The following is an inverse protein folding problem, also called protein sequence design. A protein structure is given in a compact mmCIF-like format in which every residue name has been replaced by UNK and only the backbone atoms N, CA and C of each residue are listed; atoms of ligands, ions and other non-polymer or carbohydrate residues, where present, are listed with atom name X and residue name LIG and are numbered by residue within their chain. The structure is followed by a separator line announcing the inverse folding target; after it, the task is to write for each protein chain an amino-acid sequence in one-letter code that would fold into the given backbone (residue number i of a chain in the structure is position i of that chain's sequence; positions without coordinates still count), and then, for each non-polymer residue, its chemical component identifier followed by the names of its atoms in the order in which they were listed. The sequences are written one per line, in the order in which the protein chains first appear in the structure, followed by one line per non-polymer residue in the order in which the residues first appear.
data_IF_641820720585
#
_entry.id   IF_641820720585
#
_cell.length_a   1.000
_cell.length_b   1.000
_cell.length_c   1.000
_cell.angle_alpha   90.00
_cell.angle_beta   90.00
_cell.angle_gamma   90.00
#
_symmetry.space_group_name_H-M   'P 1'
#
loop_
_entity.id
_entity.type
_entity.pdbx_description
1 polymer ?
#
# COMPACT_ATOMS: atom_id res chain seq x y z
N UNK A 1 19.33 12.69 -14.98
CA UNK A 1 18.31 14.15 -15.30
C UNK A 1 16.96 13.26 -14.00
N UNK A 2 17.25 14.11 -13.51
CA UNK A 2 16.43 14.12 -12.31
C UNK A 2 14.83 14.46 -12.23
N UNK A 3 13.89 13.44 -12.72
CA UNK A 3 12.58 13.34 -12.60
C UNK A 3 11.95 14.18 -11.60
N UNK A 4 11.73 15.49 -11.88
CA UNK A 4 11.20 16.34 -11.21
C UNK A 4 10.09 16.09 -10.25
N UNK A 5 9.79 16.72 -8.95
CA UNK A 5 9.16 16.25 -7.87
C UNK A 5 7.47 15.88 -8.74
N UNK A 6 6.91 16.52 -9.62
CA UNK A 6 5.93 15.87 -10.25
C UNK A 6 5.96 14.59 -10.33
N UNK A 7 6.83 14.73 -11.58
CA UNK A 7 6.96 12.95 -11.80
C UNK A 7 7.34 11.97 -11.09
N UNK A 8 8.43 12.51 -10.28
CA UNK A 8 8.64 11.56 -8.54
C UNK A 8 7.04 11.14 -7.88
N UNK A 9 6.15 12.11 -7.66
CA UNK A 9 5.19 11.94 -7.41
C UNK A 9 4.01 11.13 -8.12
N UNK A 10 4.04 11.18 -9.21
CA UNK A 10 3.45 10.17 -10.70
C UNK A 10 3.93 9.17 -10.24
N UNK A 11 5.01 8.38 -10.15
CA UNK A 11 5.43 7.26 -10.41
C UNK A 11 5.05 6.43 -9.03
N UNK A 12 5.20 7.05 -8.04
CA UNK A 12 5.19 6.73 -6.29
C UNK A 12 3.47 6.45 -5.85
N UNK A 13 2.55 7.34 -6.72
CA UNK A 13 1.45 7.20 -6.92
C UNK A 13 1.21 5.69 -7.75
N UNK A 14 1.40 5.73 -9.16
CA UNK A 14 1.62 4.26 -9.64
C UNK A 14 1.94 2.89 -9.03
N UNK A 15 3.29 3.15 -8.64
CA UNK A 15 3.19 2.20 -7.44
C UNK A 15 2.99 1.95 -6.79
N UNK A 16 2.23 2.26 -6.12
CA UNK A 16 1.25 2.70 -4.79
C UNK A 16 -0.49 1.69 -5.30
N UNK A 17 -1.23 2.09 -6.46
CA UNK A 17 -2.16 1.26 -7.42
C UNK A 17 -1.88 -0.20 -7.41
N UNK A 18 -0.75 -0.36 -7.83
CA UNK A 18 -0.23 -1.39 -8.29
C UNK A 18 0.04 -2.15 -7.31
N UNK A 19 0.60 -1.62 -6.11
CA UNK A 19 0.85 -2.59 -4.91
C UNK A 19 -0.47 -2.73 -3.65
N UNK A 20 -1.77 -1.87 -4.23
CA UNK A 20 -3.13 -2.00 -3.84
C UNK A 20 -3.88 -3.17 -5.27
N UNK A 21 -3.45 -3.10 -6.19
CA UNK A 21 -4.03 -4.28 -6.68
C UNK A 21 -3.65 -5.30 -6.69
N UNK A 22 -2.22 -5.36 -6.24
CA UNK A 22 -1.02 -7.00 -6.43
C UNK A 22 -2.00 -7.82 -5.02
N UNK A 23 -1.93 -6.92 -3.61
CA UNK A 23 -2.63 -7.12 -2.10
C UNK A 23 -3.58 -8.23 -2.78
N UNK A 24 -4.30 -8.26 -3.01
CA UNK A 24 -5.28 -9.41 -3.15
C UNK A 24 -5.05 -10.91 -3.67
N UNK A 25 -3.78 -10.61 -4.39
CA UNK A 25 -3.41 -12.07 -4.67
C UNK A 25 -3.23 -13.22 -4.12
N UNK A 26 -2.87 -13.12 -2.77
CA UNK A 26 -2.45 -14.38 -2.20
C UNK A 26 -3.89 -14.86 -1.18
N UNK A 27 -4.70 -14.11 -1.31
CA UNK A 27 -6.45 -13.82 -1.30
C UNK A 27 -6.83 -15.11 -1.98
N UNK A 28 -6.79 -14.29 -3.53
CA UNK A 28 -7.54 -14.75 -4.09
C UNK A 28 -6.92 -16.29 -4.71
N UNK A 29 -5.83 -16.36 -5.19
CA UNK A 29 -5.12 -16.88 -5.76
C UNK A 29 -4.84 -18.09 -4.76
N UNK A 30 -4.68 -19.03 -4.50
CA UNK A 30 -4.25 -20.81 -3.41
C UNK A 30 -3.29 -20.92 -3.78
N UNK A 31 -2.40 -19.80 -3.22
CA UNK A 31 -0.35 -19.65 -3.61
C UNK A 31 -0.40 -20.73 -2.35
N UNK A 32 -1.10 -20.09 -0.93
CA UNK A 32 -0.62 -20.64 0.28
C UNK A 32 -2.01 -20.67 0.93
N UNK A 33 -2.05 -21.65 1.44
CA UNK A 33 -3.15 -21.97 3.00
C UNK A 33 -3.96 -21.03 3.65
N UNK A 34 -2.57 -20.19 4.06
CA UNK A 34 -2.16 -19.22 5.30
C UNK A 34 -2.95 -18.14 5.27
N UNK A 35 -3.43 -17.48 3.43
CA UNK A 35 -3.86 -16.20 3.04
C UNK A 35 -4.62 -16.56 2.63
N UNK A 36 -5.01 -17.80 2.01
CA UNK A 36 -6.44 -18.18 0.80
C UNK A 36 -7.63 -17.87 2.06
N UNK A 37 -8.40 -17.59 1.23
CA UNK A 37 -9.99 -16.73 2.31
C UNK A 37 -9.88 -16.55 3.66
N UNK A 38 -9.02 -16.01 3.69
CA UNK A 38 -8.52 -15.71 5.08
C UNK A 38 -9.17 -14.19 5.41
N UNK A 39 -10.26 -13.90 6.61
CA UNK A 39 -11.08 -12.77 6.89
C UNK A 39 -10.02 -12.22 7.59
N UNK A 40 -9.01 -12.62 8.04
CA UNK A 40 -7.99 -11.33 9.03
C UNK A 40 -6.99 -10.95 8.55
N UNK A 41 -6.60 -11.98 7.59
CA UNK A 41 -5.35 -10.99 6.39
C UNK A 41 -6.04 -10.17 5.44
N UNK A 42 -7.66 -10.63 4.84
CA UNK A 42 -8.28 -9.53 4.36
C UNK A 42 -8.39 -8.19 4.61
N UNK A 43 -9.00 -8.40 6.31
CA UNK A 43 -9.52 -7.00 6.81
C UNK A 43 -8.18 -6.34 7.21
N UNK A 44 -6.76 -6.69 7.70
CA UNK A 44 -5.51 -5.55 7.74
C UNK A 44 -5.35 -5.11 6.31
N UNK A 45 -5.44 -6.24 5.01
CA UNK A 45 -4.83 -5.50 3.64
C UNK A 45 -5.56 -4.64 3.23
N UNK A 46 -6.96 -4.59 3.65
CA UNK A 46 -8.15 -3.36 2.82
C UNK A 46 -7.88 -2.28 3.96
N UNK A 47 -7.29 -1.89 5.16
CA UNK A 47 -7.41 -1.08 5.77
C UNK A 47 -5.42 -0.38 5.15
N UNK A 48 -5.10 -1.62 4.82
CA UNK A 48 -3.22 -1.09 4.30
C UNK A 48 -3.78 0.04 2.84
N UNK A 49 -4.50 -1.12 2.18
CA UNK A 49 -5.02 -0.41 0.85
C UNK A 49 -5.83 0.91 0.54
N UNK A 50 -6.40 0.96 1.51
CA UNK A 50 -7.11 2.32 1.71
C UNK A 50 -6.79 3.45 1.80
N UNK A 51 -5.40 2.71 3.12
CA UNK A 51 -4.65 4.09 2.99
C UNK A 51 -3.73 4.38 2.08
N UNK A 52 -3.01 3.23 1.49
CA UNK A 52 -2.18 3.12 0.21
C UNK A 52 -2.76 4.32 -0.95
N UNK A 53 -4.16 3.90 -1.04
CA UNK A 53 -4.73 4.41 -2.48
C UNK A 53 -4.95 5.48 -2.05
N UNK A 54 -5.40 6.46 -0.45
CA UNK A 54 -5.51 7.53 0.09
C UNK A 54 -4.05 8.36 -0.42
N UNK A 55 -3.10 7.69 -0.45
CA UNK A 55 -1.61 8.44 -0.19
C UNK A 55 -1.15 8.63 -2.07
N UNK A 56 -1.96 7.70 -2.85
CA UNK A 56 -1.79 7.66 -3.91
C UNK A 56 -2.48 8.94 -4.45
N UNK A 57 -4.00 8.55 -4.59
CA UNK A 57 -4.51 9.99 -4.88
C UNK A 57 -4.15 11.58 -4.34
N UNK A 58 -3.96 11.67 -2.98
CA UNK A 58 -3.35 12.88 -2.49
C UNK A 58 -1.86 13.26 -3.26
N UNK A 59 -0.93 12.31 -3.95
CA UNK A 59 0.07 12.79 -4.61
C UNK A 59 -0.13 13.00 -5.87
N UNK A 60 -1.00 12.95 -6.36
CA UNK A 60 -1.45 13.03 -7.68
C UNK A 60 -1.97 14.88 -7.60
N UNK A 61 -2.77 15.43 -6.76
CA UNK A 61 -3.17 16.57 -6.55
C UNK A 61 -2.14 17.24 -5.68
N UNK A 62 -1.20 17.13 -4.90
CA UNK A 62 -0.77 18.27 -4.23
C UNK A 62 0.96 17.93 -4.20
N UNK A 63 1.17 19.13 -4.72
CA UNK A 63 3.04 19.25 -5.19
C UNK A 63 3.62 20.19 -3.73
N UNK A 64 3.11 20.18 -2.66
CA UNK A 64 3.40 21.22 -1.33
C UNK A 64 4.60 20.27 -0.49
N UNK A 65 5.55 20.69 -0.26
CA UNK A 65 6.48 19.81 0.89
C UNK A 65 6.42 19.85 1.99
N UNK A 66 5.09 20.12 3.30
CA UNK A 66 4.79 19.80 4.15
C UNK A 66 4.29 18.65 4.05
N UNK A 67 2.79 19.06 3.26
CA UNK A 67 1.78 17.56 2.79
C UNK A 67 2.68 16.22 2.49
N UNK A 68 3.61 16.58 1.38
CA UNK A 68 4.81 15.30 1.19
C UNK A 68 5.23 14.31 2.01
N UNK A 69 5.77 15.00 3.14
CA UNK A 69 6.36 14.64 4.42
C UNK A 69 5.44 14.12 5.43
N UNK A 70 4.20 14.65 4.79
CA UNK A 70 2.54 13.78 6.15
C UNK A 70 2.68 12.47 5.33
N UNK A 71 2.15 12.53 3.90
CA UNK A 71 2.10 11.51 3.09
C UNK A 71 2.99 10.25 3.02
N UNK A 72 4.25 10.48 3.31
CA UNK A 72 5.38 9.62 3.44
C UNK A 72 5.54 8.65 4.24
N UNK A 73 5.03 9.61 5.79
CA UNK A 73 4.94 8.75 6.62
C UNK A 73 3.88 8.26 7.10
N UNK A 74 2.82 8.11 6.12
CA UNK A 74 1.27 7.44 6.45
C UNK A 74 1.85 6.44 5.28
N UNK A 75 2.47 6.41 4.07
CA UNK A 75 2.82 5.60 3.42
C UNK A 75 3.54 4.52 4.31
N UNK A 76 4.50 4.44 4.54
CA UNK A 76 5.21 3.97 5.52
C UNK A 76 4.51 3.02 6.91
N UNK A 77 3.73 4.06 7.62
CA UNK A 77 2.46 3.41 8.75
C UNK A 77 1.59 2.55 7.59
N UNK A 78 1.54 2.73 7.01
CA UNK A 78 0.67 1.59 5.83
C UNK A 78 1.14 0.38 5.03
N UNK A 79 2.48 0.56 4.89
CA UNK A 79 3.46 -0.70 4.56
C UNK A 79 3.95 -1.66 5.80
N UNK A 80 4.16 -0.70 6.81
CA UNK A 80 4.41 -1.26 8.11
C UNK A 80 3.23 -2.40 8.58
N UNK A 81 1.78 -1.94 8.24
CA UNK A 81 0.60 -2.67 8.95
C UNK A 81 0.63 -3.80 8.02
N UNK A 82 0.57 -3.27 6.33
CA UNK A 82 0.37 -4.88 5.28
C UNK A 82 2.11 -5.94 5.71
N UNK A 83 2.64 -5.23 5.64
CA UNK A 83 3.97 -6.42 5.96
C UNK A 83 3.80 -7.12 7.76
N UNK A 84 2.82 -6.69 8.80
CA UNK A 84 2.84 -7.51 9.66
C UNK A 84 1.58 -8.40 9.86
N UNK A 85 0.57 -8.09 8.67
CA UNK A 85 -0.56 -8.71 7.92
C UNK A 85 -0.42 -10.21 7.48
N UNK A 86 1.32 -10.09 6.63
CA UNK A 86 1.85 -11.47 6.21
C UNK A 86 2.49 -12.02 7.56
N UNK A 87 3.24 -11.41 8.35
CA UNK A 87 4.22 -12.04 9.39
C UNK A 87 3.37 -12.69 10.00
N UNK A 88 1.99 -12.24 10.57
CA UNK A 88 1.09 -12.87 11.00
C UNK A 88 0.66 -14.23 10.57
N UNK A 89 0.08 -14.31 9.16
CA UNK A 89 -0.60 -15.57 8.78
C UNK A 89 0.95 -16.51 8.69
N UNK A 90 2.26 -15.65 8.15
CA UNK A 90 3.35 -16.53 7.63
C UNK A 90 3.83 -17.76 9.45
N UNK A 91 3.01 -17.35 10.38
CA UNK A 91 3.38 -18.20 11.80
C UNK A 91 2.02 -18.67 12.60
N UNK A 92 1.33 -18.52 11.50
CA UNK A 92 -0.30 -19.90 11.81
C UNK A 92 -0.52 -19.81 10.89
#
# INVERSE_FOLDING_TARGET
MYLGRRGANTVAAIFYIVAVTLSFVPFAISIDAAYHFDPVYLAIVLVTDAMLAYVAARLLITTDTRHLDRLRRLSLLAIFIGLMAFLAGAFV
#
